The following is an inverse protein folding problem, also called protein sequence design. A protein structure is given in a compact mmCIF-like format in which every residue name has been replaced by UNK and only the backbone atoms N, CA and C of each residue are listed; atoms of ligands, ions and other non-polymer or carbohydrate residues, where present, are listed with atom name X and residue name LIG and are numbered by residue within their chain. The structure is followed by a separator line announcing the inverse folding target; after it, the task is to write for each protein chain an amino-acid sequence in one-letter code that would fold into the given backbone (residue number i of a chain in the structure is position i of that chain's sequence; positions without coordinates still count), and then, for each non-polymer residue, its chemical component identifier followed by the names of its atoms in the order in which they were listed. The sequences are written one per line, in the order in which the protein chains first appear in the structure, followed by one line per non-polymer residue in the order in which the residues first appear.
data_IF_772428494623
#
_entry.id   IF_772428494623
#
_cell.length_a   1.000
_cell.length_b   1.000
_cell.length_c   1.000
_cell.angle_alpha   90.00
_cell.angle_beta   90.00
_cell.angle_gamma   90.00
#
_symmetry.space_group_name_H-M   'P 1'
#
loop_
_entity.id
_entity.type
_entity.pdbx_description
1 polymer ?
#
# COMPACT_ATOMS: atom_id res chain seq x y z
N UNK A 1 22.44 3.59 -5.96
CA UNK A 1 21.87 3.02 -4.66
C UNK A 1 20.50 3.32 -4.77
N UNK A 2 19.44 2.35 -5.06
CA UNK A 2 17.96 2.90 -4.74
C UNK A 2 17.62 2.93 -3.36
N UNK A 3 16.83 3.85 -3.08
CA UNK A 3 15.59 3.82 -1.65
C UNK A 3 14.80 3.77 -1.96
N UNK A 4 13.77 2.74 -1.10
CA UNK A 4 12.66 2.50 -1.04
C UNK A 4 12.11 2.74 0.30
N UNK A 5 10.97 4.21 0.10
CA UNK A 5 10.39 4.62 1.33
C UNK A 5 8.79 4.03 0.88
N UNK A 6 8.66 2.91 2.17
CA UNK A 6 7.22 2.25 2.34
C UNK A 6 6.35 3.27 3.18
N UNK A 7 5.17 3.93 2.64
CA UNK A 7 5.10 5.01 2.95
C UNK A 7 3.64 3.96 3.41
N UNK A 8 3.37 3.95 4.67
CA UNK A 8 1.94 4.12 5.41
C UNK A 8 0.86 4.29 5.72
N UNK A 9 0.58 5.45 4.96
CA UNK A 9 -0.84 6.39 4.91
C UNK A 9 -0.72 7.55 6.03
N UNK A 10 0.12 6.97 7.43
CA UNK A 10 0.07 7.52 8.51
C UNK A 10 1.18 8.97 8.47
N UNK A 11 0.81 9.67 9.25
CA UNK A 11 1.36 11.36 9.32
C UNK A 11 2.72 11.53 9.43
N UNK A 12 3.19 10.41 10.47
CA UNK A 12 5.10 10.46 10.76
C UNK A 12 5.31 9.72 9.53
N UNK A 13 5.03 8.74 8.71
CA UNK A 13 5.21 7.85 7.74
C UNK A 13 5.41 8.92 6.27
N UNK A 14 4.50 10.35 6.19
CA UNK A 14 4.56 11.61 5.33
C UNK A 14 5.71 11.93 5.74
N UNK A 15 5.86 12.05 6.77
CA UNK A 15 7.10 13.63 7.24
C UNK A 15 7.93 12.98 6.88
N UNK A 16 8.34 11.41 7.15
CA UNK A 16 9.69 11.35 6.97
C UNK A 16 9.85 10.68 5.47
N UNK A 17 8.82 10.08 4.44
CA UNK A 17 8.82 9.80 3.30
C UNK A 17 9.30 11.57 2.42
N UNK A 18 8.34 12.93 3.16
CA UNK A 18 9.06 13.81 2.21
C UNK A 18 10.41 14.40 2.39
N UNK A 19 10.53 14.18 3.64
CA UNK A 19 12.54 14.44 4.06
C UNK A 19 13.47 13.49 3.13
N UNK A 20 12.93 12.15 3.33
CA UNK A 20 13.69 11.48 1.95
C UNK A 20 13.30 11.68 0.93
N UNK A 21 11.99 12.76 0.27
CA UNK A 21 12.65 12.85 -1.16
C UNK A 21 13.29 14.43 -1.44
N UNK A 22 13.43 15.52 -0.40
CA UNK A 22 14.42 16.37 -0.56
C UNK A 22 15.66 15.78 -0.31
N UNK A 23 16.03 15.11 0.25
CA UNK A 23 17.77 14.08 0.33
C UNK A 23 17.68 13.39 -1.06
N UNK A 24 16.62 12.61 -1.83
CA UNK A 24 17.16 11.49 -2.43
C UNK A 24 16.33 11.83 -3.50
N UNK A 25 17.09 12.14 -4.62
CA UNK A 25 16.97 12.28 -6.03
C UNK A 25 15.80 10.95 -6.83
N UNK A 26 16.36 9.62 -6.08
CA UNK A 26 16.32 8.73 -6.89
C UNK A 26 15.41 7.16 -5.84
N UNK A 27 14.40 8.58 -5.01
CA UNK A 27 13.58 7.62 -4.08
C UNK A 27 12.08 7.15 -4.74
N UNK A 28 12.09 5.76 -4.55
CA UNK A 28 10.66 4.89 -4.64
C UNK A 28 10.15 5.27 -3.80
N UNK A 29 8.58 5.76 -4.12
CA UNK A 29 7.03 5.76 -2.53
C UNK A 29 6.74 5.00 -3.06
N UNK A 30 6.37 3.72 -2.24
CA UNK A 30 5.15 2.68 -2.44
C UNK A 30 4.38 3.01 -1.22
N UNK A 31 2.65 2.73 -1.25
CA UNK A 31 1.72 2.77 -0.33
C UNK A 31 1.60 0.89 -1.08
N UNK A 32 1.01 0.28 0.04
CA UNK A 32 0.75 -1.19 0.00
C UNK A 32 -1.20 -1.07 0.71
N UNK A 33 -1.53 -0.77 -0.17
CA UNK A 33 -3.11 -0.86 0.57
C UNK A 33 -3.45 -2.19 0.33
N UNK A 34 -4.40 -2.57 1.29
CA UNK A 34 -5.11 -3.43 2.09
C UNK A 34 -6.16 -4.04 1.31
N UNK A 35 -6.89 -2.92 1.03
CA UNK A 35 -8.58 -2.87 0.34
C UNK A 35 -9.40 -2.79 2.03
N UNK A 36 -8.43 -2.58 2.75
CA UNK A 36 -9.57 -2.26 4.53
C UNK A 36 -8.80 -0.91 5.48
N UNK A 37 -8.21 -0.21 4.34
CA UNK A 37 -7.72 1.47 4.83
C UNK A 37 -9.40 2.26 5.20
N UNK A 38 -9.08 2.82 5.81
CA UNK A 38 -9.86 4.08 6.05
C UNK A 38 -9.79 5.26 4.33
N UNK A 39 -11.22 5.78 4.10
CA UNK A 39 -11.00 6.31 2.85
C UNK A 39 -9.75 7.71 2.88
N UNK A 40 -10.19 8.21 4.32
CA UNK A 40 -9.23 9.63 4.96
C UNK A 40 -7.43 9.03 4.58
N UNK A 41 -7.39 7.80 4.92
CA UNK A 41 -6.00 6.95 5.10
C UNK A 41 -5.66 7.13 3.61
N UNK A 42 -6.44 6.95 2.42
CA UNK A 42 -6.05 6.88 1.12
C UNK A 42 -6.05 8.17 0.45
N UNK A 43 -7.10 9.44 0.89
CA UNK A 43 -7.28 10.97 0.59
C UNK A 43 -5.99 11.23 1.23
N UNK A 44 -5.37 10.75 2.40
CA UNK A 44 -3.98 11.56 2.81
C UNK A 44 -3.21 11.16 2.11
N UNK A 45 -2.98 9.80 1.57
CA UNK A 45 -1.53 9.66 0.38
C UNK A 45 -1.87 10.28 -0.37
N UNK A 46 -2.67 10.60 -1.27
CA UNK A 46 -3.34 11.10 -2.33
C UNK A 46 -2.61 12.69 -1.81
N UNK A 47 -3.51 13.16 -1.29
CA UNK A 47 -3.18 14.62 -0.91
C UNK A 47 -1.68 14.66 -0.89
N UNK A 48 -0.91 13.96 -0.20
CA UNK A 48 0.60 14.05 0.30
C UNK A 48 1.48 13.98 -1.62
N UNK A 49 0.81 13.01 -2.11
CA UNK A 49 1.53 12.34 -3.46
C UNK A 49 1.14 14.06 -4.57
N UNK A 50 -0.23 14.64 -4.74
CA UNK A 50 -0.06 15.58 -4.81
C UNK A 50 0.23 17.11 -4.62
N UNK A 51 0.70 17.07 -3.62
CA UNK A 51 0.90 18.19 -2.77
C UNK A 51 2.83 18.54 -2.72
N UNK A 52 3.70 17.11 -2.89
CA UNK A 52 5.20 17.20 -2.46
C UNK A 52 5.55 16.23 -3.46
N UNK A 53 4.58 16.13 -4.82
CA UNK A 53 5.84 15.70 -5.76
C UNK A 53 5.99 14.16 -5.93
N UNK A 54 5.48 13.06 -4.94
CA UNK A 54 5.98 12.09 -4.03
C UNK A 54 6.35 11.25 -5.33
N UNK A 55 5.86 11.12 -6.36
CA UNK A 55 5.16 10.07 -7.16
C UNK A 55 4.91 8.63 -6.37
N UNK A 56 3.94 8.22 -5.32
CA UNK A 56 3.65 7.34 -4.96
C UNK A 56 3.25 5.92 -5.87
N UNK A 57 4.08 4.88 -5.88
CA UNK A 57 3.47 3.53 -6.36
C UNK A 57 2.31 2.97 -5.33
N UNK A 58 1.19 3.20 -6.01
CA UNK A 58 0.05 2.05 -5.13
C UNK A 58 0.29 0.69 -5.77
N UNK A 59 0.48 -0.08 -4.72
CA UNK A 59 0.67 -1.24 -4.74
C UNK A 59 -0.90 -2.40 -3.92
N UNK A 60 -1.23 -3.55 -4.63
CA UNK A 60 -2.45 -4.32 -3.93
C UNK A 60 -1.96 -5.98 -4.15
N UNK A 61 -2.40 -6.37 -3.50
CA UNK A 61 -1.76 -8.13 -3.00
C UNK A 61 -2.70 -8.67 -4.25
N UNK A 62 -2.31 -9.32 -5.18
CA UNK A 62 -3.16 -10.21 -6.24
C UNK A 62 -2.40 -11.86 -6.09
N UNK A 63 -3.74 -12.14 -4.82
CA UNK A 63 -3.80 -13.59 -4.08
C UNK A 63 -3.80 -14.59 -5.39
N UNK A 64 -2.65 -15.86 -5.71
CA UNK A 64 -2.62 -16.43 -6.81
C UNK A 64 -3.54 -18.37 -5.75
N UNK A 65 -4.45 -18.70 -5.91
CA UNK A 65 -5.18 -19.60 -5.66
C UNK A 65 -4.39 -20.78 -6.01
N UNK A 66 -3.48 -21.24 -7.14
CA UNK A 66 -2.62 -21.96 -7.69
C UNK A 66 -1.50 -22.61 -6.47
N UNK A 67 -1.53 -24.19 -6.49
CA UNK A 67 -0.66 -24.88 -5.63
C UNK A 67 1.08 -24.17 -6.06
N UNK A 68 1.61 -24.10 -4.68
CA UNK A 68 3.11 -23.84 -5.42
C UNK A 68 3.32 -22.12 -5.59
N UNK A 69 2.60 -21.59 -5.74
CA UNK A 69 2.51 -19.94 -6.05
C UNK A 69 1.83 -19.02 -5.27
N UNK A 70 3.13 -18.33 -5.08
CA UNK A 70 2.88 -17.30 -4.01
C UNK A 70 1.76 -16.18 -4.49
N UNK A 71 1.39 -15.38 -3.28
CA UNK A 71 0.83 -14.39 -3.90
C UNK A 71 1.95 -12.74 -4.78
N UNK A 72 1.14 -11.81 -5.90
CA UNK A 72 2.04 -11.56 -5.96
C UNK A 72 1.44 -9.89 -5.65
N UNK A 73 1.41 -9.23 -6.81
CA UNK A 73 1.00 -7.38 -6.57
C UNK A 73 0.76 -7.67 -8.00
N UNK A 74 -0.57 -6.35 -7.61
CA UNK A 74 -0.50 -5.21 -9.12
C UNK A 74 -0.52 -3.89 -9.26
N UNK A 75 -0.38 -3.30 -9.44
CA UNK A 75 -0.14 -1.92 -9.42
C UNK A 75 -1.32 -1.11 -9.67
N UNK A 76 -2.10 -0.04 -9.01
CA UNK A 76 -3.33 0.34 -8.97
C UNK A 76 -2.84 1.92 -8.79
N UNK A 77 -4.40 2.76 -8.80
CA UNK A 77 -4.09 4.29 -8.74
C UNK A 77 -5.13 4.44 -6.98
N UNK A 78 -5.04 5.66 -6.58
CA UNK A 78 -5.97 5.93 -6.06
C UNK A 78 -7.68 5.52 -6.18
N UNK A 79 -7.90 6.03 -7.31
CA UNK A 79 -9.51 5.90 -8.25
C UNK A 79 -9.68 4.11 -8.45
N UNK A 80 -8.59 3.64 -8.58
CA UNK A 80 -9.01 1.86 -8.70
C UNK A 80 -8.53 1.16 -7.43
N UNK A 81 -8.26 1.64 -6.45
CA UNK A 81 -7.54 0.99 -4.99
C UNK A 81 -8.67 0.25 -4.50
N UNK A 82 -8.76 -1.25 -4.27
CA UNK A 82 -9.96 -1.84 -3.77
C UNK A 82 -9.99 -0.75 -2.13
N UNK A 83 -11.84 -0.43 -1.76
CA UNK A 83 -11.95 -0.04 -0.57
C UNK A 83 -12.97 -0.82 -0.08
N UNK A 84 -13.47 -1.95 -0.69
CA UNK A 84 -14.72 -2.79 -0.46
C UNK A 84 -14.21 -4.25 0.28
N UNK A 85 -12.70 -3.83 0.67
CA UNK A 85 -12.25 -5.25 1.43
C UNK A 85 -12.00 -6.60 0.53
N UNK A 86 -12.18 -6.66 -0.60
CA UNK A 86 -12.30 -7.68 -1.90
C UNK A 86 -11.02 -8.33 -1.64
N UNK A 87 -9.72 -7.73 -1.35
CA UNK A 87 -8.32 -7.91 -1.19
C UNK A 87 -8.36 -8.78 -0.04
N UNK A 88 -8.66 -8.59 1.05
CA UNK A 88 -8.98 -8.92 2.24
C UNK A 88 -9.21 -10.42 2.43
N UNK A 89 -10.74 -10.29 1.76
CA UNK A 89 -11.57 -11.76 1.67
C UNK A 89 -10.60 -12.90 0.86
N UNK A 90 -10.28 -12.37 -0.16
CA UNK A 90 -8.91 -13.04 -1.07
C UNK A 90 -8.23 -13.50 -0.45
N UNK A 91 -7.57 -12.98 0.79
CA UNK A 91 -6.21 -13.41 1.28
C UNK A 91 -6.80 -14.47 2.55
N UNK A 92 -8.17 -14.11 2.81
CA UNK A 92 -8.98 -14.94 3.93
C UNK A 92 -8.87 -16.09 3.11
N UNK A 93 -9.70 -16.25 2.41
CA UNK A 93 -9.91 -17.53 1.39
C UNK A 93 -8.77 -18.49 1.07
N UNK A 94 -7.90 -17.85 0.91
CA UNK A 94 -6.38 -18.70 0.54
C UNK A 94 -5.57 -19.03 1.63
N UNK A 95 -5.68 -18.04 2.70
CA UNK A 95 -4.57 -17.99 3.82
C UNK A 95 -5.55 -18.41 5.53
N UNK A 96 -7.01 -18.29 5.25
CA UNK A 96 -7.52 -18.48 6.71
C UNK A 96 -7.28 -16.51 7.47
N UNK A 97 -8.26 -16.54 8.30
CA UNK A 97 -8.13 -15.07 8.95
C UNK A 97 -6.73 -14.94 10.03
N UNK A 98 -6.46 -14.18 9.76
CA UNK A 98 -5.39 -13.52 10.53
C UNK A 98 -4.95 -13.97 11.94
N UNK A 99 -4.42 -14.05 12.81
CA UNK A 99 -4.23 -14.13 13.96
C UNK A 99 -5.58 -14.85 14.93
N UNK A 100 -5.97 -15.88 14.67
CA UNK A 100 -7.10 -16.86 14.76
C UNK A 100 -6.90 -17.08 16.28
N UNK A 101 -5.96 -17.48 17.09
CA UNK A 101 -5.84 -17.09 18.38
C UNK A 101 -6.69 -16.07 19.02
N UNK A 102 -6.64 -14.70 18.34
CA UNK A 102 -7.19 -13.21 19.26
C UNK A 102 -7.94 -12.60 18.22
N UNK A 103 -9.05 -13.16 17.91
CA UNK A 103 -9.82 -12.71 16.56
C UNK A 103 -10.22 -11.28 16.61
#
# INVERSE_FOLDING_TARGET
MKIISSFSGGKTSAYMTIKLKEMYQDLIVIFANTGQENDETLDFVNKCDMEYDLGVVWLQALVNFKERKGSSFCKVSYRTADRDGFIFEKMIEKYGIPNKAYP
#
